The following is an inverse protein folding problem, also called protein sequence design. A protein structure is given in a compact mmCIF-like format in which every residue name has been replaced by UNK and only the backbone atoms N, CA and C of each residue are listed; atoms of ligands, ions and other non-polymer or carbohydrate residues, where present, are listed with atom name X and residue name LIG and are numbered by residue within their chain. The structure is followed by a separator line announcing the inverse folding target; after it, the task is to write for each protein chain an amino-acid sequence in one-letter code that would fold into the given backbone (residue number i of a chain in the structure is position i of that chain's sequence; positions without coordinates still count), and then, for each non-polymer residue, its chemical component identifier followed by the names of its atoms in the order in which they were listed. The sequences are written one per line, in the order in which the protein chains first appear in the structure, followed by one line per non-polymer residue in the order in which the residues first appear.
data_IF_934917006662
#
_entry.id   IF_934917006662
#
_cell.length_a   1.000
_cell.length_b   1.000
_cell.length_c   1.000
_cell.angle_alpha   90.00
_cell.angle_beta   90.00
_cell.angle_gamma   90.00
#
_symmetry.space_group_name_H-M   'P 1'
#
loop_
_entity.id
_entity.type
_entity.pdbx_description
1 polymer ?
#
# COMPACT_ATOMS: atom_id res chain seq x y z
N UNK A 1 -7.56 9.29 40.97
CA UNK A 1 -6.81 8.19 40.38
C UNK A 1 -5.76 9.23 39.31
N UNK A 2 -4.48 9.19 39.62
CA UNK A 2 -3.65 10.41 38.78
C UNK A 2 -3.33 9.44 37.38
N UNK A 3 -3.86 10.09 36.42
CA UNK A 3 -3.71 9.46 35.20
C UNK A 3 -2.03 10.18 34.99
N UNK A 4 -1.26 8.84 34.77
CA UNK A 4 0.31 9.06 34.62
C UNK A 4 0.33 9.60 32.84
N UNK A 5 0.66 10.57 32.44
CA UNK A 5 0.89 10.69 30.95
C UNK A 5 1.85 9.95 30.33
N UNK A 6 2.01 9.54 29.96
CA UNK A 6 3.06 8.39 28.96
C UNK A 6 2.94 9.08 27.30
N UNK A 7 3.67 9.90 27.57
CA UNK A 7 4.36 10.86 26.31
C UNK A 7 4.29 9.71 25.09
N UNK A 8 3.38 10.19 23.93
CA UNK A 8 3.38 10.09 23.01
C UNK A 8 4.95 10.09 22.41
N UNK A 9 5.51 9.24 22.52
CA UNK A 9 7.16 9.09 21.60
C UNK A 9 6.50 9.09 20.36
N UNK A 10 6.84 9.69 19.51
CA UNK A 10 6.91 10.15 18.03
C UNK A 10 8.93 9.28 18.05
N UNK A 11 8.30 8.16 17.83
CA UNK A 11 9.60 7.46 17.67
C UNK A 11 10.23 7.91 16.22
N UNK A 12 11.16 9.04 16.40
CA UNK A 12 11.78 9.87 14.99
C UNK A 12 12.94 7.69 15.04
N UNK A 13 13.38 7.45 13.82
CA UNK A 13 14.03 6.47 13.38
C UNK A 13 15.24 6.92 14.27
N UNK A 14 16.04 6.36 15.20
CA UNK A 14 17.57 7.04 15.22
C UNK A 14 17.98 6.23 13.82
N UNK A 15 17.64 7.10 13.16
CA UNK A 15 19.15 7.02 11.72
C UNK A 15 20.26 7.98 12.07
N UNK A 16 21.75 7.39 12.20
CA UNK A 16 22.79 7.75 12.74
C UNK A 16 23.50 8.86 11.44
N UNK A 17 22.90 9.83 11.56
CA UNK A 17 23.13 10.89 10.37
C UNK A 17 24.76 11.09 10.71
N UNK A 18 25.60 10.18 9.54
CA UNK A 18 26.72 10.64 8.97
C UNK A 18 26.33 11.41 7.70
N UNK A 19 27.69 12.93 7.86
CA UNK A 19 27.18 13.55 6.73
C UNK A 19 28.31 12.84 6.01
N UNK A 20 27.57 12.57 4.92
CA UNK A 20 27.67 11.88 3.17
C UNK A 20 28.02 13.62 2.61
N UNK A 21 28.87 13.95 2.50
CA UNK A 21 29.29 14.72 1.17
C UNK A 21 28.91 14.49 -0.36
N UNK A 22 28.20 15.60 -0.44
CA UNK A 22 27.38 15.56 -1.84
C UNK A 22 28.64 14.88 -3.19
N UNK A 23 28.33 13.81 -3.15
CA UNK A 23 29.03 13.04 -4.69
C UNK A 23 27.51 13.16 -5.78
N UNK A 24 27.92 13.59 -6.07
CA UNK A 24 26.64 14.06 -7.31
C UNK A 24 27.22 12.66 -8.30
N UNK A 25 26.50 11.71 -7.76
CA UNK A 25 27.05 10.11 -8.69
C UNK A 25 26.20 10.81 -10.33
N UNK A 26 26.55 10.81 -11.34
CA UNK A 26 25.79 11.09 -12.52
C UNK A 26 25.01 9.52 -12.58
N UNK A 27 23.89 9.83 -12.40
CA UNK A 27 22.88 8.72 -12.56
C UNK A 27 22.77 8.63 -14.20
N UNK A 28 22.92 7.27 -14.46
CA UNK A 28 22.92 6.66 -16.10
C UNK A 28 22.39 6.91 -16.87
N UNK A 29 21.22 7.13 -15.92
CA UNK A 29 19.36 7.85 -16.51
C UNK A 29 18.89 8.66 -16.25
N UNK A 30 20.25 9.71 -16.30
CA UNK A 30 20.04 11.20 -16.34
C UNK A 30 19.25 11.95 -18.04
N UNK A 31 19.78 11.02 -19.00
CA UNK A 31 19.21 12.14 -19.86
C UNK A 31 17.40 11.95 -20.33
N UNK A 32 16.76 10.56 -19.04
CA UNK A 32 15.67 10.75 -18.97
C UNK A 32 15.09 11.82 -17.99
N UNK A 33 15.57 12.74 -17.29
CA UNK A 33 15.06 13.71 -16.41
C UNK A 33 13.62 14.51 -16.93
N UNK A 34 14.33 15.09 -17.37
CA UNK A 34 13.54 16.15 -18.23
C UNK A 34 12.03 15.57 -18.78
N UNK A 35 12.00 14.44 -19.44
CA UNK A 35 11.09 13.10 -19.95
C UNK A 35 9.80 13.02 -18.62
N UNK A 36 10.69 12.81 -17.71
CA UNK A 36 9.92 12.15 -16.10
C UNK A 36 9.21 13.35 -15.60
N UNK A 37 10.07 14.83 -15.46
CA UNK A 37 9.14 15.57 -14.51
C UNK A 37 8.40 16.18 -15.80
N UNK A 38 8.53 16.06 -16.42
CA UNK A 38 7.40 16.38 -17.68
C UNK A 38 5.94 15.57 -17.61
N UNK A 39 6.37 14.47 -17.61
CA UNK A 39 5.62 13.10 -17.02
C UNK A 39 4.62 13.60 -15.52
N UNK A 40 5.36 13.56 -14.95
CA UNK A 40 4.79 13.33 -13.38
C UNK A 40 3.90 14.94 -13.45
N UNK A 41 4.88 15.83 -14.06
CA UNK A 41 3.69 17.26 -13.75
C UNK A 41 2.43 17.17 -14.83
N UNK A 42 3.04 16.95 -15.96
CA UNK A 42 1.87 16.73 -16.55
C UNK A 42 0.16 15.99 -15.86
N UNK A 43 0.60 14.63 -15.45
CA UNK A 43 -0.16 13.93 -14.93
C UNK A 43 -0.64 14.49 -13.02
N UNK A 44 0.32 15.42 -12.37
CA UNK A 44 -0.13 16.12 -11.43
C UNK A 44 -1.35 16.66 -11.37
N UNK A 45 -1.96 17.49 -12.91
CA UNK A 45 -2.87 18.34 -13.02
C UNK A 45 -4.10 17.98 -13.45
N UNK A 46 -3.99 16.58 -13.52
CA UNK A 46 -5.24 15.34 -13.89
C UNK A 46 -5.38 14.35 -12.85
N UNK A 47 -5.21 14.56 -11.66
CA UNK A 47 -6.03 13.38 -10.57
C UNK A 47 -7.26 13.22 -11.01
N UNK A 48 -7.55 11.76 -11.26
CA UNK A 48 -9.02 11.15 -10.89
C UNK A 48 -9.19 9.70 -10.23
N UNK A 49 -10.01 9.62 -9.48
CA UNK A 49 -10.31 9.16 -8.48
C UNK A 49 -10.51 7.53 -8.71
N UNK A 50 -10.26 6.86 -8.22
CA UNK A 50 -10.69 4.92 -8.16
C UNK A 50 -10.37 4.57 -9.45
N UNK A 51 -11.75 4.21 -9.70
CA UNK A 51 -11.79 3.56 -11.39
C UNK A 51 -12.01 4.31 -12.71
N UNK A 52 -12.20 5.64 -11.84
CA UNK A 52 -12.35 6.64 -13.50
C UNK A 52 -11.04 7.28 -13.90
N UNK A 53 -10.08 6.89 -13.48
CA UNK A 53 -9.00 7.42 -14.27
C UNK A 53 -8.66 7.12 -15.76
N UNK A 54 -9.40 8.07 -16.63
CA UNK A 54 -10.04 8.24 -17.90
C UNK A 54 -9.17 8.78 -18.90
N UNK A 55 -8.65 10.17 -18.18
CA UNK A 55 -7.77 10.91 -18.89
C UNK A 55 -6.10 10.77 -18.29
N UNK A 56 -5.70 10.45 -17.04
CA UNK A 56 -4.75 9.63 -16.41
C UNK A 56 -4.49 8.73 -17.70
N UNK A 57 -5.26 7.46 -17.91
CA UNK A 57 -4.81 6.21 -18.54
C UNK A 57 -4.87 6.64 -19.84
N UNK A 58 -5.18 7.45 -20.35
CA UNK A 58 -5.44 8.15 -22.23
C UNK A 58 -4.12 8.97 -22.36
N UNK A 59 -3.22 9.61 -21.18
CA UNK A 59 -2.24 10.24 -20.87
C UNK A 59 -1.34 9.20 -20.95
N UNK A 60 -1.09 8.45 -20.02
CA UNK A 60 -0.41 7.50 -20.42
C UNK A 60 -0.08 6.53 -21.90
N UNK A 61 -0.88 6.26 -21.80
CA UNK A 61 -1.16 5.35 -23.31
C UNK A 61 -0.54 6.15 -24.29
N UNK A 62 -1.12 7.31 -24.62
CA UNK A 62 -0.02 8.13 -25.58
C UNK A 62 1.02 8.26 -25.60
N UNK A 63 1.64 8.31 -24.25
CA UNK A 63 3.37 8.31 -24.55
C UNK A 63 4.12 7.06 -25.03
N UNK A 64 3.09 5.96 -24.12
CA UNK A 64 3.42 4.58 -24.80
C UNK A 64 3.50 4.10 -26.05
N UNK A 65 2.47 4.76 -26.85
CA UNK A 65 2.02 4.21 -28.15
C UNK A 65 2.98 4.74 -29.11
N UNK A 66 4.31 5.38 -28.96
CA UNK A 66 5.25 5.98 -29.25
C UNK A 66 6.41 4.99 -29.29
N UNK A 67 6.61 4.02 -28.61
CA UNK A 67 7.53 3.29 -28.01
C UNK A 67 7.12 1.88 -28.70
N UNK A 68 8.39 1.00 -29.03
CA UNK A 68 7.89 -0.46 -29.43
C UNK A 68 7.77 -1.51 -27.96
N UNK A 69 6.16 -1.27 -27.79
CA UNK A 69 5.55 -2.45 -27.19
C UNK A 69 4.13 -2.77 -27.36
N UNK A 70 3.34 -4.04 -26.47
CA UNK A 70 2.42 -4.39 -26.44
C UNK A 70 0.97 -3.84 -25.47
N UNK A 71 0.30 -2.92 -25.44
CA UNK A 71 -0.72 -1.72 -24.62
C UNK A 71 -1.86 -2.57 -24.46
N UNK A 72 -2.47 -3.75 -23.99
CA UNK A 72 -3.65 -4.13 -23.57
C UNK A 72 -4.69 -3.66 -22.43
N UNK A 73 -5.70 -3.39 -22.58
CA UNK A 73 -6.63 -3.08 -21.29
C UNK A 73 -6.41 -4.14 -20.71
N UNK A 74 -6.54 -4.55 -19.19
CA UNK A 74 -7.46 -5.04 -17.95
C UNK A 74 -8.56 -4.86 -17.71
N UNK A 75 -8.90 -4.53 -16.37
CA UNK A 75 -9.77 -4.35 -15.75
C UNK A 75 -10.84 -2.34 -15.46
N UNK A 76 -11.49 -2.48 -15.94
CA UNK A 76 -11.98 -0.59 -15.84
C UNK A 76 -11.23 -0.08 -16.78
N UNK A 77 -10.26 1.11 -16.33
CA UNK A 77 -9.30 1.92 -16.77
C UNK A 77 -8.02 1.53 -16.72
N UNK A 78 -7.82 0.28 -16.10
CA UNK A 78 -6.47 -0.16 -15.93
C UNK A 78 -5.81 -0.74 -17.47
N UNK A 79 -4.22 -1.19 -17.49
CA UNK A 79 -3.78 -1.46 -18.40
C UNK A 79 -2.46 -2.28 -18.88
N UNK A 80 -2.39 -3.25 -19.26
CA UNK A 80 -1.13 -4.15 -19.04
C UNK A 80 -0.04 -3.36 -20.24
N UNK A 81 1.18 -2.95 -20.39
CA UNK A 81 2.29 -3.30 -21.21
C UNK A 81 3.02 -4.01 -21.10
N UNK A 82 3.38 -4.76 -22.60
CA UNK A 82 4.05 -5.78 -22.90
C UNK A 82 5.64 -5.63 -23.44
N UNK A 83 6.83 -5.71 -22.89
CA UNK A 83 8.24 -5.15 -23.54
C UNK A 83 8.52 -7.11 -23.97
N UNK A 84 8.56 -7.25 -24.99
CA UNK A 84 9.39 -8.33 -25.54
C UNK A 84 10.67 -8.52 -25.65
N UNK A 85 11.31 -9.41 -24.90
CA UNK A 85 12.88 -9.59 -25.63
C UNK A 85 13.02 -10.82 -25.98
N UNK A 86 12.39 -11.52 -25.97
CA UNK A 86 12.27 -12.82 -26.89
C UNK A 86 12.39 -13.96 -25.94
N UNK A 87 12.31 -13.82 -24.59
CA UNK A 87 12.40 -14.88 -23.60
C UNK A 87 10.70 -15.33 -23.43
N UNK A 88 11.05 -17.01 -22.93
CA UNK A 88 9.97 -17.47 -22.19
C UNK A 88 9.15 -16.84 -21.37
N UNK A 89 9.91 -16.54 -19.92
CA UNK A 89 9.44 -16.12 -18.87
C UNK A 89 9.42 -13.91 -18.89
N UNK A 90 8.47 -13.62 -18.04
CA UNK A 90 8.38 -12.15 -17.63
C UNK A 90 8.29 -11.60 -15.91
N UNK A 91 9.28 -10.92 -16.30
CA UNK A 91 8.78 -9.78 -14.90
C UNK A 91 7.94 -8.72 -14.63
N UNK A 92 6.93 -8.66 -13.76
CA UNK A 92 6.19 -8.14 -13.49
C UNK A 92 6.46 -6.99 -12.75
N UNK A 93 6.02 -5.48 -13.46
CA UNK A 93 5.88 -4.59 -12.49
C UNK A 93 4.63 -3.43 -12.70
N UNK A 94 4.50 -2.99 -11.31
CA UNK A 94 3.30 -2.41 -11.43
C UNK A 94 3.33 -0.91 -10.74
N UNK A 95 2.61 0.12 -10.72
CA UNK A 95 2.37 1.35 -10.50
C UNK A 95 0.80 1.57 -10.08
N UNK A 96 0.39 2.35 -9.34
CA UNK A 96 -0.84 2.78 -9.60
C UNK A 96 -1.17 3.88 -10.11
N UNK A 97 -1.99 4.43 -10.40
CA UNK A 97 -2.88 5.63 -11.02
C UNK A 97 -3.95 6.91 -10.21
N UNK A 98 -4.70 6.13 -9.64
CA UNK A 98 -5.60 7.07 -9.36
C UNK A 98 -4.88 8.51 -7.98
N UNK A 99 -5.72 8.89 -7.79
CA UNK A 99 -5.53 10.29 -7.10
C UNK A 99 -6.57 10.39 -5.52
N UNK A 100 -6.63 11.18 -5.03
CA UNK A 100 -7.31 11.29 -3.73
C UNK A 100 -8.42 12.48 -3.49
N UNK A 101 -9.37 12.49 -2.69
CA UNK A 101 -11.15 13.47 -2.89
C UNK A 101 -9.91 14.54 -1.58
N UNK A 102 -8.92 15.66 -2.33
CA UNK A 102 -8.39 16.05 -0.95
C UNK A 102 -8.16 17.46 -2.04
N UNK A 103 -8.00 18.26 -1.55
CA UNK A 103 -8.50 20.24 -1.56
C UNK A 103 -6.72 20.67 -1.72
N UNK A 104 -6.04 20.53 -3.28
CA UNK A 104 -4.17 20.59 -2.84
C UNK A 104 -4.18 22.21 -2.45
N UNK A 105 -3.53 22.46 -1.63
CA UNK A 105 -2.58 23.59 -1.17
C UNK A 105 -1.01 23.98 -1.54
N UNK A 106 -0.56 23.21 -2.14
CA UNK A 106 0.62 23.31 -2.99
C UNK A 106 0.54 24.91 -3.68
N UNK A 107 1.52 25.36 -4.00
CA UNK A 107 1.88 26.86 -4.89
C UNK A 107 2.79 26.29 -5.93
N UNK A 108 2.46 25.03 -6.28
CA UNK A 108 3.44 24.30 -7.86
C UNK A 108 2.61 25.16 -9.00
N UNK A 109 3.35 25.17 -9.87
CA UNK A 109 2.86 25.70 -11.27
C UNK A 109 1.85 24.70 -11.82
N UNK A 110 2.08 23.47 -11.38
CA UNK A 110 1.56 22.44 -12.04
C UNK A 110 0.66 21.69 -10.89
N UNK A 111 -0.17 22.27 -10.11
CA UNK A 111 -0.65 22.11 -9.24
C UNK A 111 -2.52 21.68 -9.82
N UNK A 112 -3.17 20.57 -9.02
CA UNK A 112 -3.87 19.71 -10.01
C UNK A 112 -5.08 20.99 -10.75
N UNK A 113 -5.58 20.90 -11.70
CA UNK A 113 -6.48 21.26 -12.41
C UNK A 113 -7.85 20.60 -12.25
N UNK A 114 -8.06 19.56 -11.26
CA UNK A 114 -9.23 18.71 -10.89
C UNK A 114 -9.53 19.66 -9.53
N UNK A 115 -10.31 20.36 -9.13
CA UNK A 115 -11.11 21.03 -8.15
C UNK A 115 -11.26 19.53 -6.75
N UNK A 116 -10.87 19.66 -5.77
CA UNK A 116 -11.14 18.77 -4.91
C UNK A 116 -10.57 17.26 -4.91
N UNK A 117 -9.24 17.06 -5.84
CA UNK A 117 -8.59 15.96 -6.44
C UNK A 117 -6.96 16.11 -6.04
N UNK A 118 -6.36 15.26 -5.57
CA UNK A 118 -5.38 15.61 -6.04
C UNK A 118 -3.99 14.21 -5.85
N UNK A 119 -3.10 14.18 -6.37
CA UNK A 119 -2.28 13.23 -6.11
C UNK A 119 -1.28 13.12 -4.93
N UNK A 120 -2.18 13.02 -3.61
CA UNK A 120 -1.47 12.95 -2.44
C UNK A 120 -0.26 12.21 -1.78
N UNK A 121 -0.98 11.15 -2.50
CA UNK A 121 -0.07 9.69 -1.97
C UNK A 121 1.53 9.54 -3.44
N UNK A 122 1.42 10.21 -4.33
CA UNK A 122 2.85 10.04 -5.35
C UNK A 122 2.39 9.37 -6.36
N UNK A 123 0.92 8.99 -6.85
CA UNK A 123 0.73 7.65 -7.83
C UNK A 123 0.95 8.10 -9.12
N UNK A 124 1.51 9.92 -9.51
CA UNK A 124 1.68 10.70 -10.37
C UNK A 124 3.30 10.26 -10.53
N UNK A 125 3.98 10.63 -9.77
CA UNK A 125 5.39 9.68 -9.58
C UNK A 125 5.98 8.86 -9.77
N UNK A 126 5.01 7.37 -9.29
CA UNK A 126 4.84 5.93 -9.51
C UNK A 126 5.00 5.91 -11.27
N UNK A 127 3.49 6.46 -11.85
CA UNK A 127 3.73 6.47 -13.50
C UNK A 127 4.75 7.00 -13.89
N UNK A 128 5.04 8.30 -13.47
CA UNK A 128 6.09 8.92 -14.75
C UNK A 128 7.70 8.24 -14.11
N UNK A 129 7.80 7.02 -13.18
CA UNK A 129 8.82 6.21 -13.07
C UNK A 129 8.86 4.93 -13.95
N UNK A 130 7.49 4.62 -13.89
CA UNK A 130 6.89 3.70 -14.63
C UNK A 130 7.26 3.94 -16.06
N UNK A 131 7.00 4.88 -16.24
CA UNK A 131 7.13 5.82 -18.08
C UNK A 131 8.61 5.91 -18.34
N UNK A 132 9.28 6.26 -17.32
CA UNK A 132 10.75 6.22 -17.62
C UNK A 132 11.37 5.14 -18.02
N UNK A 133 10.91 3.73 -17.25
CA UNK A 133 11.26 2.55 -16.89
C UNK A 133 10.89 2.05 -18.18
N UNK A 134 9.81 2.84 -19.07
CA UNK A 134 9.18 2.28 -20.66
C UNK A 134 10.40 2.69 -21.75
N UNK A 135 10.61 3.71 -21.56
CA UNK A 135 11.45 4.87 -22.41
C UNK A 135 13.03 3.62 -22.27
N UNK A 136 13.16 3.31 -21.28
CA UNK A 136 14.57 2.09 -21.02
C UNK A 136 14.27 0.89 -21.73
N UNK A 137 13.01 0.77 -21.36
CA UNK A 137 12.94 -0.85 -22.09
C UNK A 137 13.39 -0.96 -24.18
N UNK A 138 12.21 0.30 -24.65
CA UNK A 138 12.44 0.92 -26.13
C UNK A 138 13.43 0.96 -26.46
N UNK A 139 14.42 1.52 -25.85
CA UNK A 139 15.86 1.60 -26.12
C UNK A 139 16.80 0.14 -25.92
N UNK A 140 16.45 -0.54 -25.29
CA UNK A 140 16.66 -1.64 -25.23
C UNK A 140 16.33 -2.55 -25.92
N UNK A 141 15.19 -2.69 -26.67
CA UNK A 141 14.36 -3.35 -27.85
C UNK A 141 15.40 -3.06 -29.12
N UNK A 142 15.17 -1.53 -29.26
CA UNK A 142 16.39 -1.03 -30.60
C UNK A 142 17.41 -1.41 -30.75
N UNK A 143 18.17 -1.44 -29.69
CA UNK A 143 19.39 -1.77 -29.35
C UNK A 143 19.87 -3.22 -29.25
N UNK A 144 18.98 -4.30 -29.39
CA UNK A 144 18.44 -5.40 -28.99
C UNK A 144 19.81 -6.22 -28.19
N UNK A 145 19.42 -5.64 -26.91
CA UNK A 145 19.58 -5.93 -25.74
C UNK A 145 19.29 -7.39 -25.15
N UNK A 146 20.26 -8.10 -24.81
CA UNK A 146 19.27 -9.74 -24.47
C UNK A 146 19.39 -9.66 -23.46
N UNK A 147 18.26 -9.41 -22.59
CA UNK A 147 17.56 -9.54 -21.34
C UNK A 147 16.96 -11.22 -20.60
N UNK A 148 17.43 -11.57 -19.17
CA UNK A 148 16.60 -12.68 -18.89
C UNK A 148 15.41 -12.89 -19.09
N UNK A 149 14.55 -11.81 -18.81
CA UNK A 149 12.87 -11.66 -18.72
C UNK A 149 12.68 -10.67 -19.59
N UNK A 150 11.08 -10.95 -20.29
CA UNK A 150 10.25 -9.76 -20.91
C UNK A 150 9.94 -9.28 -19.52
N UNK A 151 9.62 -8.27 -19.97
CA UNK A 151 9.02 -6.98 -19.08
C UNK A 151 7.19 -6.82 -19.23
N UNK A 152 6.49 -6.96 -17.91
CA UNK A 152 5.43 -6.35 -18.29
C UNK A 152 5.18 -5.61 -17.24
N UNK A 153 4.34 -4.60 -17.23
CA UNK A 153 4.17 -3.16 -16.48
C UNK A 153 2.49 -2.92 -16.84
N UNK A 154 2.51 -2.97 -14.96
CA UNK A 154 0.86 -3.14 -14.75
C UNK A 154 0.59 -1.62 -14.07
N UNK A 155 -0.67 -0.54 -14.98
CA UNK A 155 -0.87 0.31 -14.90
C UNK A 155 -2.17 0.45 -14.15
N UNK A 156 -2.58 0.37 -12.49
CA UNK A 156 -3.48 -0.51 -11.94
C UNK A 156 -4.16 1.40 -11.48
N UNK A 157 -5.51 1.22 -11.53
CA UNK A 157 -6.23 2.28 -11.37
C UNK A 157 -6.55 2.09 -9.54
N UNK A 158 -7.55 2.60 -8.99
CA UNK A 158 -8.17 2.26 -7.61
C UNK A 158 -7.35 1.60 -6.36
N UNK A 159 -6.14 1.96 -5.93
CA UNK A 159 -5.34 1.30 -5.14
C UNK A 159 -5.81 2.25 -4.04
N UNK A 160 -5.95 3.28 -3.99
CA UNK A 160 -6.76 4.07 -2.93
C UNK A 160 -8.20 3.76 -2.31
N UNK A 161 -8.94 3.12 -3.17
CA UNK A 161 -10.19 2.30 -2.73
C UNK A 161 -10.26 0.61 -2.66
N UNK A 162 -8.89 0.19 -2.91
CA UNK A 162 -8.54 -1.11 -2.45
C UNK A 162 -9.69 -2.53 -3.40
N UNK A 163 -9.75 -1.76 -4.31
CA UNK A 163 -10.63 -2.95 -5.17
C UNK A 163 -9.53 -2.75 -6.79
N UNK A 164 -8.53 -2.26 -6.74
CA UNK A 164 -7.58 -2.44 -8.13
C UNK A 164 -6.90 -3.71 -8.43
N UNK A 165 -6.03 -3.82 -7.43
CA UNK A 165 -5.21 -5.34 -7.60
C UNK A 165 -5.96 -6.37 -7.47
N UNK A 166 -7.18 -6.78 -6.39
CA UNK A 166 -8.30 -7.55 -6.53
C UNK A 166 -8.58 -7.83 -8.10
N UNK A 167 -9.08 -6.96 -8.70
CA UNK A 167 -9.30 -6.95 -10.02
C UNK A 167 -8.61 -7.72 -10.49
N UNK A 168 -7.54 -6.99 -10.62
CA UNK A 168 -6.41 -7.36 -11.92
C UNK A 168 -6.06 -8.77 -11.32
N UNK A 169 -5.59 -9.49 -10.86
CA UNK A 169 -5.54 -10.61 -9.95
C UNK A 169 -6.09 -11.72 -10.26
N UNK A 170 -7.61 -11.56 -10.96
CA UNK A 170 -8.72 -12.66 -11.02
C UNK A 170 -9.07 -12.04 -12.66
N UNK A 171 -7.92 -11.73 -13.45
CA UNK A 171 -7.54 -12.23 -14.96
C UNK A 171 -6.50 -13.11 -14.81
N UNK A 172 -6.09 -13.32 -16.11
CA UNK A 172 -5.32 -14.45 -16.51
C UNK A 172 -4.01 -13.77 -17.23
N UNK A 173 -3.67 -12.87 -17.04
CA UNK A 173 -2.69 -11.94 -17.23
C UNK A 173 -1.53 -12.23 -16.76
N UNK A 174 -1.27 -12.64 -15.80
CA UNK A 174 0.00 -13.66 -15.46
C UNK A 174 0.15 -14.28 -15.84
N UNK A 175 -0.76 -15.39 -15.96
CA UNK A 175 -0.95 -16.74 -16.91
C UNK A 175 -0.08 -16.32 -18.43
N UNK A 176 -0.94 -15.72 -19.00
CA UNK A 176 -0.79 -15.40 -20.17
C UNK A 176 0.69 -14.68 -20.89
N UNK A 177 1.58 -14.19 -19.98
CA UNK A 177 2.71 -13.48 -19.72
C UNK A 177 3.60 -13.89 -19.10
N UNK A 178 3.48 -15.24 -18.81
CA UNK A 178 4.50 -16.60 -18.01
C UNK A 178 5.35 -15.46 -16.81
N UNK A 179 4.51 -14.93 -15.97
CA UNK A 179 5.22 -14.26 -15.18
C UNK A 179 5.55 -14.87 -13.79
N UNK A 180 6.77 -14.49 -13.74
CA UNK A 180 7.52 -15.41 -12.23
C UNK A 180 7.38 -14.70 -11.40
N UNK A 181 7.37 -13.25 -10.90
CA UNK A 181 7.58 -12.37 -10.23
C UNK A 181 7.20 -10.80 -10.18
N UNK A 182 6.91 -10.41 -8.93
CA UNK A 182 6.31 -8.83 -9.00
C UNK A 182 6.88 -8.20 -7.88
N UNK A 183 7.15 -6.64 -9.03
CA UNK A 183 7.92 -5.55 -8.24
C UNK A 183 6.80 -4.26 -8.25
N UNK A 184 6.85 -3.60 -6.97
CA UNK A 184 6.11 -2.69 -6.41
C UNK A 184 6.81 -1.43 -6.35
N UNK A 185 6.93 -0.07 -6.06
CA UNK A 185 7.46 0.59 -5.51
C UNK A 185 6.58 1.92 -5.31
N UNK A 186 6.74 2.41 -4.21
CA UNK A 186 6.02 3.40 -3.54
C UNK A 186 6.85 4.66 -3.10
N UNK A 187 6.61 5.93 -2.93
CA UNK A 187 7.18 7.24 -2.93
C UNK A 187 7.09 7.05 -1.21
N UNK A 188 8.18 7.51 -0.75
CA UNK A 188 7.91 7.18 0.96
C UNK A 188 8.60 8.69 1.51
N UNK A 189 7.95 9.21 2.14
CA UNK A 189 8.61 11.01 2.89
C UNK A 189 9.41 10.67 3.93
N UNK A 190 9.13 9.41 4.95
CA UNK A 190 10.19 9.47 6.05
C UNK A 190 11.57 8.88 5.77
N UNK A 191 11.95 8.66 4.34
CA UNK A 191 13.07 7.70 3.85
C UNK A 191 14.12 9.09 3.26
N UNK A 192 14.93 8.69 3.37
CA UNK A 192 16.05 9.31 2.88
C UNK A 192 16.33 9.66 1.24
N UNK A 193 16.16 11.23 0.55
CA UNK A 193 16.20 11.47 -0.34
C UNK A 193 16.94 10.43 -2.18
N UNK A 194 16.03 9.79 -2.42
CA UNK A 194 16.76 8.63 -3.51
C UNK A 194 17.07 7.64 -2.60
N UNK A 195 17.23 7.57 -1.42
CA UNK A 195 17.30 5.87 -0.51
C UNK A 195 16.24 5.21 -0.67
N UNK A 196 16.77 3.80 -1.40
CA UNK A 196 15.47 2.74 -1.48
C UNK A 196 15.31 1.76 0.11
N UNK A 197 14.51 1.37 0.23
CA UNK A 197 14.34 0.59 0.94
C UNK A 197 13.32 -0.58 1.06
N UNK A 198 13.72 -1.93 1.57
CA UNK A 198 12.91 -2.36 1.88
C UNK A 198 13.14 -3.92 2.74
N UNK A 199 12.61 -5.09 2.87
CA UNK A 199 12.91 -5.95 3.74
C UNK A 199 11.97 -7.09 3.18
N UNK A 200 12.77 -8.36 4.29
CA UNK A 200 12.28 -9.79 3.66
C UNK A 200 10.94 -10.02 4.79
N UNK A 201 9.91 -10.54 4.18
CA UNK A 201 8.37 -11.38 5.23
C UNK A 201 7.88 -9.85 4.81
N UNK A 202 7.18 -9.44 6.21
CA UNK A 202 6.12 -8.24 6.54
C UNK A 202 6.27 -7.05 6.21
N UNK A 203 5.89 -6.27 5.16
CA UNK A 203 6.81 -4.93 5.13
C UNK A 203 5.58 -4.04 5.18
N UNK A 204 4.00 -4.18 4.83
CA UNK A 204 2.89 -3.00 5.09
C UNK A 204 1.97 -4.28 5.64
N UNK A 205 1.14 -3.45 6.93
CA UNK A 205 0.17 -3.92 7.50
C UNK A 205 -0.92 -4.64 6.85
N UNK A 206 -1.75 -5.19 7.30
CA UNK A 206 -3.26 -5.53 7.42
C UNK A 206 -3.99 -4.80 7.41
N UNK A 207 -5.19 -4.22 6.61
CA UNK A 207 -6.26 -3.00 6.98
C UNK A 207 -7.26 -3.86 6.94
N UNK A 208 -8.47 -3.72 8.12
CA UNK A 208 -9.76 -4.27 8.66
C UNK A 208 -10.20 -2.95 9.07
N UNK A 209 -11.71 -3.32 8.65
CA UNK A 209 -12.30 -2.50 8.88
C UNK A 209 -13.37 -3.34 10.53
N UNK A 210 -13.81 -2.68 11.50
CA UNK A 210 -14.39 -3.55 12.38
C UNK A 210 -15.51 -2.85 12.85
N UNK A 211 -16.70 -3.23 12.55
CA UNK A 211 -18.12 -2.99 12.98
C UNK A 211 -18.55 -3.54 13.74
N UNK A 212 -19.25 -3.25 15.50
CA UNK A 212 -19.58 -3.76 16.43
C UNK A 212 -21.14 -3.63 16.43
N UNK A 213 -22.56 -4.00 16.31
CA UNK A 213 -23.52 -3.99 16.41
C UNK A 213 -24.08 -4.41 17.91
N UNK A 214 -25.03 -4.08 18.74
CA UNK A 214 -25.27 -4.46 19.73
C UNK A 214 -26.54 -3.65 19.69
N UNK A 215 -27.66 -4.88 19.93
CA UNK A 215 -29.51 -5.04 19.46
C UNK A 215 -29.71 -4.98 21.23
N UNK A 216 -29.67 -4.40 22.13
CA UNK A 216 -30.55 -4.05 23.37
C UNK A 216 -31.98 -4.02 23.36
N UNK A 217 -32.89 -3.29 24.55
CA UNK A 217 -34.12 -2.77 24.69
C UNK A 217 -34.21 -1.80 25.56
N UNK A 218 -35.43 -1.13 24.90
CA UNK A 218 -35.40 0.02 25.17
C UNK A 218 -36.30 -0.05 26.98
N UNK A 219 -36.22 0.72 27.89
CA UNK A 219 -36.59 0.81 28.91
C UNK A 219 -36.45 2.34 29.58
N UNK A 220 -37.82 2.86 30.49
CA UNK A 220 -37.54 4.06 31.00
C UNK A 220 -36.17 3.94 32.36
N UNK A 221 -35.42 4.89 32.44
CA UNK A 221 -34.46 4.54 33.09
C UNK A 221 -34.56 4.80 34.73
N UNK A 222 -35.75 5.11 35.13
CA UNK A 222 -36.25 4.41 36.40
C UNK A 222 -36.69 3.55 36.58
N UNK A 223 -36.99 2.20 35.77
CA UNK A 223 -37.16 1.07 35.49
C UNK A 223 -35.89 -0.03 34.70
N UNK A 224 -34.79 -0.15 35.04
CA UNK A 224 -33.29 -0.41 34.03
C UNK A 224 -33.94 -1.82 33.81
N UNK A 225 -34.28 -2.57 34.86
CA UNK A 225 -34.62 -3.98 34.98
C UNK A 225 -35.22 -4.51 34.01
N UNK A 226 -35.95 -3.35 33.01
CA UNK A 226 -36.93 -4.28 31.71
C UNK A 226 -36.31 -4.00 30.69
N UNK A 227 -35.20 -3.05 30.64
CA UNK A 227 -34.56 -2.96 29.73
C UNK A 227 -33.42 -4.17 29.27
N UNK A 228 -32.26 -3.61 28.23
CA UNK A 228 -30.89 -4.53 28.14
C UNK A 228 -30.26 -2.83 27.37
N UNK A 229 -29.33 -2.90 27.99
CA UNK A 229 -28.47 -1.85 28.12
C UNK A 229 -27.48 -1.84 26.69
N UNK A 230 -27.62 -1.71 25.51
CA UNK A 230 -26.52 -1.86 24.65
C UNK A 230 -25.58 -0.70 24.71
N UNK A 231 -25.68 0.41 25.41
CA UNK A 231 -24.67 1.60 25.73
C UNK A 231 -23.64 1.04 26.62
N UNK A 232 -24.14 0.16 27.97
CA UNK A 232 -23.08 -0.91 28.70
C UNK A 232 -22.46 -1.82 27.98
N UNK A 233 -23.19 -2.89 27.68
CA UNK A 233 -22.78 -3.51 26.69
C UNK A 233 -21.51 -3.53 25.94
N UNK A 234 -21.62 -2.08 25.19
CA UNK A 234 -20.52 -1.78 24.23
C UNK A 234 -19.53 -1.22 24.96
N UNK A 235 -19.69 -0.40 26.08
CA UNK A 235 -18.32 -0.23 27.20
C UNK A 235 -17.65 -1.54 27.48
N UNK A 236 -18.21 -2.04 27.66
CA UNK A 236 -17.60 -3.41 28.37
C UNK A 236 -16.69 -4.58 27.34
N UNK A 237 -17.62 -4.38 25.92
CA UNK A 237 -16.98 -4.68 25.25
C UNK A 237 -15.58 -3.97 24.45
N UNK A 238 -15.66 -2.85 24.45
CA UNK A 238 -14.07 -1.84 24.31
C UNK A 238 -13.50 -2.14 25.76
N UNK A 239 -14.05 -2.22 26.35
CA UNK A 239 -12.94 -2.36 27.95
C UNK A 239 -12.32 -3.79 27.87
N UNK A 240 -12.83 -5.24 27.35
CA UNK A 240 -12.23 -6.16 27.32
C UNK A 240 -11.57 -6.83 26.20
N UNK A 241 -11.64 -6.13 24.88
CA UNK A 241 -10.68 -6.38 23.95
C UNK A 241 -9.86 -5.43 23.83
N UNK A 242 -9.77 -4.41 24.67
CA UNK A 242 -8.39 -3.77 24.42
C UNK A 242 -7.36 -3.94 25.62
N UNK A 243 -8.33 -4.65 26.49
CA UNK A 243 -7.32 -5.95 28.15
C UNK A 243 -6.71 -6.64 27.37
N UNK A 244 -7.51 -7.52 26.57
CA UNK A 244 -6.68 -8.72 25.90
C UNK A 244 -6.08 -8.20 24.84
N UNK A 245 -6.11 -7.54 23.82
CA UNK A 245 -5.31 -7.00 22.94
C UNK A 245 -3.90 -6.99 23.57
N UNK A 246 -3.83 -5.62 25.01
CA UNK A 246 -2.27 -5.60 25.55
C UNK A 246 -2.32 -6.23 26.64
N UNK A 247 -3.03 -7.49 26.65
CA UNK A 247 -2.37 -8.21 27.51
C UNK A 247 -1.88 -10.00 27.07
N UNK A 248 -2.75 -10.36 25.77
CA UNK A 248 -2.33 -11.09 24.85
C UNK A 248 -1.61 -11.58 23.51
N UNK A 249 -1.40 -9.80 22.83
CA UNK A 249 -1.01 -9.84 21.72
C UNK A 249 0.04 -9.30 21.90
N UNK A 250 1.05 -9.68 21.58
CA UNK A 250 2.79 -9.44 21.50
C UNK A 250 3.20 -9.00 20.59
N UNK A 251 2.68 -9.05 19.37
CA UNK A 251 3.17 -8.42 18.14
C UNK A 251 2.50 -7.34 18.06
N UNK A 252 3.26 -6.37 17.32
CA UNK A 252 2.70 -5.04 16.96
C UNK A 252 1.56 -5.02 16.01
N UNK A 253 0.31 -4.27 16.64
CA UNK A 253 -1.15 -4.34 16.13
C UNK A 253 -1.59 -3.10 16.52
N UNK A 254 -2.20 -2.64 15.88
CA UNK A 254 -3.22 -1.71 15.76
C UNK A 254 -4.77 -2.32 15.96
N UNK A 255 -5.65 -2.05 17.05
CA UNK A 255 -7.08 -1.93 17.11
C UNK A 255 -7.62 -0.56 18.08
N UNK A 256 -8.86 -0.11 16.86
CA UNK A 256 -8.86 1.49 17.50
C UNK A 256 -10.42 1.82 17.09
N UNK A 257 -11.23 1.81 18.07
CA UNK A 257 -12.63 2.64 17.68
C UNK A 257 -12.52 4.15 17.85
N UNK A 258 -13.04 4.32 16.51
CA UNK A 258 -13.03 5.80 16.46
C UNK A 258 -14.04 6.42 16.42
N UNK A 259 -15.60 5.82 16.39
CA UNK A 259 -16.70 6.30 16.72
C UNK A 259 -17.60 5.33 17.31
N UNK A 260 -18.32 5.97 18.24
CA UNK A 260 -19.54 5.39 18.95
C UNK A 260 -21.28 5.96 19.10
N UNK A 261 -22.02 5.36 18.68
CA UNK A 261 -23.18 6.06 18.46
C UNK A 261 -24.17 4.94 19.51
N UNK A 262 -24.49 5.64 20.20
CA UNK A 262 -25.60 5.21 20.89
C UNK A 262 -27.12 6.17 21.58
N UNK A 263 -28.43 5.09 21.35
CA UNK A 263 -29.47 5.51 22.05
C UNK A 263 -30.01 7.21 21.58
N UNK A 264 -31.37 7.62 22.08
CA UNK A 264 -31.71 8.77 21.45
C UNK A 264 -32.36 9.78 22.69
N UNK A 265 -32.06 9.29 24.00
CA UNK A 265 -32.76 10.24 24.57
C UNK A 265 -32.21 9.42 25.88
N UNK A 266 -31.91 10.82 26.83
CA UNK A 266 -30.99 10.39 27.97
C UNK A 266 -31.63 10.20 29.38
N UNK A 267 -33.43 9.99 28.98
CA UNK A 267 -33.72 9.25 29.93
C UNK A 267 -34.51 7.69 29.83
N UNK A 268 -33.71 6.85 29.44
CA UNK A 268 -33.99 6.06 28.84
C UNK A 268 -33.32 5.08 28.71
N UNK A 269 -32.87 3.95 28.55
CA UNK A 269 -32.27 2.69 28.41
C UNK A 269 -31.80 2.38 26.93
N UNK A 270 -30.23 2.52 26.52
CA UNK A 270 -30.55 2.44 25.01
C UNK A 270 -30.33 0.96 24.26
N UNK A 271 -31.62 1.15 23.35
CA UNK A 271 -31.47 -0.26 22.70
C UNK A 271 -30.45 -1.05 21.56
N UNK A 272 -29.52 0.47 21.28
CA UNK A 272 -29.04 0.21 19.99
C UNK A 272 -27.60 1.17 19.97
N UNK A 273 -26.68 0.42 19.83
CA UNK A 273 -25.21 0.88 20.18
C UNK A 273 -24.51 0.33 18.77
N UNK A 274 -24.02 1.14 17.97
CA UNK A 274 -22.53 1.19 16.61
C UNK A 274 -21.23 1.38 17.26
N UNK A 275 -20.28 0.44 17.10
CA UNK A 275 -18.87 0.89 17.12
C UNK A 275 -18.27 0.57 15.41
N UNK A 276 -17.52 1.86 15.04
CA UNK A 276 -16.81 2.02 14.22
C UNK A 276 -15.29 1.75 14.42
N UNK A 277 -14.64 1.00 13.65
CA UNK A 277 -12.88 0.65 13.97
C UNK A 277 -12.59 0.37 12.99
N UNK A 278 -11.24 0.21 13.26
CA UNK A 278 -10.06 -0.50 12.64
C UNK A 278 -9.07 -1.27 13.11
N UNK A 279 -8.66 -1.94 12.13
CA UNK A 279 -7.50 -2.82 12.63
C UNK A 279 -6.19 -3.13 11.89
N UNK A 280 -5.05 -2.96 12.29
CA UNK A 280 -3.79 -3.04 11.86
C UNK A 280 -3.40 -4.44 12.34
N UNK A 281 -2.65 -5.53 11.27
CA UNK A 281 -1.75 -6.16 11.91
C UNK A 281 -0.78 -7.29 10.51
N UNK A 282 0.30 -7.81 10.98
CA UNK A 282 1.09 -8.34 10.00
C UNK A 282 1.32 -9.69 9.29
N UNK A 283 -0.01 -10.29 10.33
CA UNK A 283 -0.12 -11.87 10.10
C UNK A 283 -1.23 -12.28 10.36
N UNK A 284 -1.65 -13.54 9.26
CA UNK A 284 -3.28 -13.96 9.84
C UNK A 284 -3.27 -14.38 11.32
N UNK A 285 -2.37 -15.39 11.47
CA UNK A 285 -2.50 -15.67 13.10
C UNK A 285 -3.07 -14.23 14.26
N UNK A 286 -2.28 -13.24 13.81
CA UNK A 286 -2.49 -12.02 14.72
C UNK A 286 -4.25 -11.53 14.50
N UNK A 287 -4.30 -11.34 13.36
CA UNK A 287 -5.87 -10.82 13.09
C UNK A 287 -6.51 -12.17 13.53
N UNK A 288 -6.38 -13.21 13.08
CA UNK A 288 -7.57 -14.45 13.94
C UNK A 288 -7.73 -14.36 15.49
N UNK A 289 -6.47 -14.10 16.13
CA UNK A 289 -6.81 -14.07 17.25
C UNK A 289 -7.34 -12.93 18.63
N UNK A 290 -7.49 -11.76 17.62
CA UNK A 290 -8.38 -10.53 17.97
C UNK A 290 -9.28 -11.24 17.78
N UNK A 291 -9.71 -11.48 16.45
CA UNK A 291 -11.54 -11.63 15.90
C UNK A 291 -11.77 -12.44 16.42
N UNK A 292 -11.27 -13.47 16.89
CA UNK A 292 -11.71 -14.64 17.46
C UNK A 292 -12.14 -14.15 19.12
N UNK A 293 -11.08 -13.22 19.92
CA UNK A 293 -11.45 -12.67 20.77
C UNK A 293 -12.64 -11.68 21.15
N UNK A 294 -12.97 -10.80 19.76
CA UNK A 294 -13.99 -10.21 19.74
C UNK A 294 -15.24 -10.91 19.79
N UNK A 295 -15.47 -12.55 18.98
CA UNK A 295 -16.48 -12.89 19.15
C UNK A 295 -16.37 -13.82 20.30
N UNK A 296 -15.82 -14.36 21.47
CA UNK A 296 -15.83 -14.81 22.39
C UNK A 296 -16.48 -13.77 23.56
N UNK A 297 -15.44 -12.14 23.41
CA UNK A 297 -16.26 -11.44 24.29
C UNK A 297 -17.66 -10.60 23.74
N UNK A 298 -18.20 -11.27 22.52
CA UNK A 298 -19.37 -10.75 22.18
C UNK A 298 -20.48 -12.24 22.87
N UNK A 299 -20.35 -13.21 22.50
CA UNK A 299 -20.95 -14.27 23.38
C UNK A 299 -21.39 -14.60 24.55
N UNK A 300 -20.02 -13.85 25.54
CA UNK A 300 -20.60 -13.62 26.86
C UNK A 300 -21.03 -12.24 27.11
N UNK A 301 -21.29 -11.65 26.47
CA UNK A 301 -22.05 -10.13 27.10
C UNK A 301 -23.17 -10.42 25.91
N UNK A 302 -23.74 -11.33 25.34
CA UNK A 302 -25.11 -11.76 25.06
C UNK A 302 -25.75 -12.84 25.78
N UNK A 303 -24.48 -13.25 26.26
CA UNK A 303 -25.08 -14.61 27.65
C UNK A 303 -25.12 -13.92 29.21
N UNK A 304 -24.65 -13.03 29.54
CA UNK A 304 -24.69 -12.27 31.23
C UNK A 304 -25.33 -10.70 30.65
N UNK A 305 -25.70 -10.14 29.51
CA UNK A 305 -26.39 -8.77 29.47
C UNK A 305 -27.54 -8.57 28.61
N UNK A 306 -27.49 -9.93 28.21
CA UNK A 306 -28.89 -10.51 27.15
C UNK A 306 -28.95 -9.08 25.84
N UNK A 307 -28.03 -8.31 25.68
CA UNK A 307 -27.69 -7.62 24.48
C UNK A 307 -27.63 -8.60 23.00
N UNK A 308 -27.68 -8.86 22.09
CA UNK A 308 -27.46 -9.39 20.89
C UNK A 308 -26.12 -8.23 20.45
N UNK A 309 -24.68 -9.26 20.12
CA UNK A 309 -24.22 -8.81 19.57
C UNK A 309 -23.31 -8.87 18.29
N UNK A 310 -23.23 -8.50 17.19
CA UNK A 310 -23.21 -8.64 15.96
C UNK A 310 -21.40 -8.08 15.68
N UNK A 311 -20.37 -8.40 14.91
CA UNK A 311 -19.16 -8.18 15.08
C UNK A 311 -18.77 -8.67 13.33
N UNK A 312 -18.91 -7.33 12.41
CA UNK A 312 -18.24 -7.73 10.95
C UNK A 312 -16.95 -6.63 11.25
N UNK A 313 -16.50 -7.98 10.78
CA UNK A 313 -15.00 -7.78 10.30
C UNK A 313 -14.86 -8.28 8.80
N UNK A 314 -15.73 -8.22 7.91
CA UNK A 314 -16.13 -8.92 6.83
C UNK A 314 -14.99 -7.67 5.00
N UNK A 315 -14.56 -6.57 5.86
CA UNK A 315 -13.82 -5.74 4.56
C UNK A 315 -12.35 -5.63 5.58
N UNK A 316 -11.54 -6.35 4.36
CA UNK A 316 -10.06 -6.62 4.89
C UNK A 316 -9.36 -6.77 3.83
N UNK A 317 -7.82 -6.17 3.70
CA UNK A 317 -6.64 -6.78 2.70
C UNK A 317 -5.31 -7.20 3.52
N UNK A 318 -4.72 -8.36 3.02
CA UNK A 318 -3.99 -8.92 3.29
C UNK A 318 -2.44 -7.92 4.28
N UNK A 319 -1.99 -8.52 4.43
CA UNK A 319 -0.12 -7.75 4.13
C UNK A 319 0.17 -8.03 3.16
N UNK A 320 0.91 -6.77 3.20
CA UNK A 320 2.17 -6.80 2.11
C UNK A 320 3.32 -7.79 2.33
N UNK A 321 3.73 -8.95 2.06
CA UNK A 321 4.54 -9.93 2.78
C UNK A 321 5.68 -10.05 1.43
N UNK A 322 6.28 -9.64 1.77
CA UNK A 322 7.95 -9.95 0.70
C UNK A 322 8.20 -10.82 0.60
N UNK A 323 7.66 -11.80 -0.61
CA UNK A 323 8.66 -13.32 -0.69
C UNK A 323 10.20 -13.06 -0.11
N UNK A 324 10.16 -14.18 0.71
CA UNK A 324 11.64 -14.21 1.65
C UNK A 324 12.90 -14.50 0.35
N UNK A 325 11.99 -15.93 -0.38
CA UNK A 325 13.33 -16.47 -1.15
C UNK A 325 13.66 -15.26 -2.35
N UNK A 326 12.53 -14.92 -2.93
CA UNK A 326 13.06 -13.83 -4.10
C UNK A 326 12.92 -12.76 -3.50
N UNK A 327 13.24 -12.49 -1.95
CA UNK A 327 14.10 -11.26 -1.37
C UNK A 327 15.85 -11.79 -2.09
N UNK A 328 15.76 -12.65 -1.00
CA UNK A 328 16.95 -13.45 -1.09
C UNK A 328 17.89 -13.89 -2.47
N UNK A 329 17.52 -14.10 -3.51
CA UNK A 329 17.71 -13.67 -4.61
C UNK A 329 18.08 -12.24 -4.97
N UNK A 330 17.44 -11.34 -5.20
CA UNK A 330 17.70 -10.19 -5.58
C UNK A 330 18.45 -8.78 -4.66
N UNK A 331 18.77 -9.43 -3.24
CA UNK A 331 19.67 -9.02 -2.08
C UNK A 331 21.03 -8.51 -2.38
N UNK A 332 21.22 -9.38 -3.34
CA UNK A 332 23.27 -9.20 -3.86
C UNK A 332 23.04 -8.16 -5.19
N UNK A 333 21.95 -7.87 -5.67
CA UNK A 333 22.12 -7.18 -6.88
C UNK A 333 21.70 -5.57 -5.85
N UNK A 334 20.82 -5.83 -5.12
CA UNK A 334 19.99 -4.25 -4.67
C UNK A 334 21.63 -3.54 -3.80
N UNK A 335 22.84 -4.33 -3.60
CA UNK A 335 24.00 -3.87 -3.12
C UNK A 335 24.63 -2.19 -4.11
N UNK A 336 24.40 -2.71 -5.61
CA UNK A 336 24.80 -1.56 -5.91
C UNK A 336 23.57 0.22 -5.89
N UNK A 337 22.56 -0.23 -5.43
CA UNK A 337 22.03 1.21 -5.38
C UNK A 337 22.30 1.60 -3.67
N UNK A 338 21.92 2.71 -3.35
CA UNK A 338 21.45 2.94 -2.31
C UNK A 338 20.42 2.46 -1.75
N UNK A 339 20.72 1.47 -0.63
CA UNK A 339 19.99 0.85 -0.45
C UNK A 339 19.75 0.18 1.58
N UNK A 340 18.67 0.88 1.77
CA UNK A 340 18.56 0.37 3.03
C UNK A 340 17.41 -1.29 3.54
N UNK A 341 17.82 -2.18 4.40
CA UNK A 341 16.94 -2.98 4.54
C UNK A 341 16.22 -2.36 5.81
N UNK A 342 14.83 -2.71 5.98
CA UNK A 342 13.87 -1.72 7.28
C UNK A 342 13.96 -3.04 7.89
N UNK A 343 14.71 -2.25 9.03
CA UNK A 343 14.29 -3.05 10.68
C UNK A 343 12.90 -3.41 10.97
N UNK A 344 11.68 -2.73 10.77
CA UNK A 344 10.38 -3.24 11.28
C UNK A 344 9.38 -2.58 9.98
N UNK A 345 8.25 -3.84 10.16
CA UNK A 345 7.18 -3.01 8.74
C UNK A 345 6.68 -1.89 9.18
N UNK A 346 5.81 -1.05 8.06
CA UNK A 346 5.00 -0.14 8.49
C UNK A 346 3.44 -0.70 8.99
N UNK A 347 2.69 0.21 9.46
CA UNK A 347 1.43 0.22 9.68
C UNK A 347 0.41 1.03 8.52
N UNK A 348 0.66 1.44 7.53
CA UNK A 348 0.01 2.01 6.15
C UNK A 348 -0.11 0.31 5.79
N UNK A 349 -1.65 0.10 5.04
CA UNK A 349 -1.69 -1.05 4.61
C UNK A 349 -1.72 -0.50 2.61
N UNK A 350 -1.15 -1.39 1.73
CA UNK A 350 -1.46 -1.22 0.10
C UNK A 350 -1.98 -2.70 -0.50
N UNK A 351 -2.96 -2.45 -1.79
CA UNK A 351 -3.44 -3.23 -2.25
C UNK A 351 -2.52 -4.18 -3.20
N UNK A 352 -1.07 -3.80 -3.08
CA UNK A 352 -0.08 -4.63 -3.97
C UNK A 352 -0.08 -6.02 -3.33
N UNK A 353 -0.43 -5.85 -1.78
CA UNK A 353 -0.82 -7.65 -1.45
C UNK A 353 -1.02 -8.53 -1.92
N UNK A 354 -2.63 -7.95 -2.82
CA UNK A 354 -2.97 -9.11 -3.72
C UNK A 354 -2.57 -9.86 -4.55
N UNK A 355 -1.86 -9.02 -4.95
CA UNK A 355 -0.91 -9.86 -6.09
C UNK A 355 0.53 -11.12 -5.59
N UNK A 356 1.08 -10.56 -3.95
CA UNK A 356 1.82 -11.48 -3.56
C UNK A 356 0.58 -12.50 -3.04
N UNK A 357 -0.89 -12.56 -2.67
CA UNK A 357 -1.37 -13.88 -2.96
C UNK A 357 -1.25 -15.14 -4.17
N UNK A 358 -0.58 -14.37 -4.75
CA UNK A 358 -0.79 -15.55 -6.65
C UNK A 358 0.62 -15.18 -7.40
N UNK A 359 1.49 -14.09 -6.65
CA UNK A 359 3.15 -14.38 -7.47
C UNK A 359 4.06 -13.81 -6.26
N UNK A 360 5.21 -14.58 -6.22
CA UNK A 360 6.62 -14.20 -5.60
C UNK A 360 6.21 -12.71 -5.74
N UNK A 361 6.60 -11.96 -4.58
CA UNK A 361 6.36 -10.43 -5.10
C UNK A 361 7.38 -9.77 -3.84
N UNK A 362 7.81 -8.27 -4.06
CA UNK A 362 8.69 -7.55 -3.34
C UNK A 362 8.56 -6.04 -3.40
N UNK A 363 7.67 -5.17 -2.52
CA UNK A 363 7.49 -3.74 -2.62
C UNK A 363 8.76 -3.22 -1.82
N UNK A 364 8.65 -1.96 -2.88
CA UNK A 364 9.96 -0.92 -2.28
C UNK A 364 9.38 0.20 -1.95
N UNK A 365 10.16 0.93 -1.06
CA UNK A 365 9.62 2.60 -0.55
C UNK A 365 11.20 3.23 -1.50
N UNK A 366 10.62 4.50 -1.92
CA UNK A 366 11.82 5.23 -2.71
C UNK A 366 11.65 6.48 -1.52
N UNK A 367 13.16 6.71 -1.65
CA UNK A 367 12.44 7.93 -0.24
C UNK A 367 12.79 9.50 -1.22
N UNK A 368 11.75 9.65 -0.85
CA UNK A 368 11.58 11.29 -0.73
C UNK A 368 12.42 12.51 -0.35
N UNK A 369 12.01 12.45 1.10
CA UNK A 369 13.00 13.01 2.15
C UNK A 369 12.39 14.33 2.28
N UNK A 370 10.95 14.80 2.12
CA UNK A 370 10.43 15.80 2.28
C UNK A 370 9.93 16.05 3.68
N UNK A 371 9.58 14.69 4.23
CA UNK A 371 9.01 14.53 6.02
C UNK A 371 7.19 14.83 5.65
N UNK A 372 7.33 15.54 4.28
CA UNK A 372 5.44 15.38 4.33
C UNK A 372 4.86 14.25 4.20
N UNK A 373 4.04 13.90 5.26
CA UNK A 373 3.23 12.41 5.31
C UNK A 373 2.57 12.72 3.90
N UNK A 374 2.21 11.18 3.72
CA UNK A 374 1.58 11.04 2.27
C UNK A 374 -0.18 11.24 2.89
N UNK A 375 -1.16 11.74 1.69
CA UNK A 375 -2.25 11.60 1.99
C UNK A 375 -2.43 13.77 2.98
N UNK A 376 -1.78 14.20 2.70
CA UNK A 376 -1.22 15.87 2.67
C UNK A 376 -1.50 16.98 1.72
N UNK A 377 -2.24 17.49 1.67
CA UNK A 377 -2.88 18.67 0.99
C UNK A 377 -1.94 19.53 0.59
N UNK A 378 -0.36 19.61 1.03
CA UNK A 378 1.16 19.89 0.19
C UNK A 378 2.02 18.98 0.05
N UNK A 379 1.81 17.79 -0.27
CA UNK A 379 2.45 16.95 -0.64
C UNK A 379 3.07 17.30 -1.89
N UNK A 380 4.59 16.87 -1.77
CA UNK A 380 5.30 17.18 -3.48
C UNK A 380 6.61 16.58 -2.90
N UNK A 381 7.61 16.47 -4.37
CA UNK A 381 8.57 15.84 -4.04
C UNK A 381 9.56 16.55 -5.40
N UNK A 382 10.87 15.88 -5.28
CA UNK A 382 11.54 16.46 -6.07
C UNK A 382 12.16 15.05 -7.38
N UNK A 383 11.66 15.06 -8.65
CA UNK A 383 11.31 14.05 -9.23
C UNK A 383 12.73 13.57 -9.29
N UNK A 384 13.40 14.31 -9.18
CA UNK A 384 14.83 13.65 -9.46
C UNK A 384 15.38 12.26 -8.49
N UNK A 385 14.33 11.87 -7.56
CA UNK A 385 14.58 10.46 -7.11
C UNK A 385 13.76 9.74 -7.85
N UNK A 386 13.24 9.82 -8.68
CA UNK A 386 12.43 8.92 -9.73
C UNK A 386 13.62 7.92 -10.74
N UNK A 387 14.43 8.80 -10.80
CA UNK A 387 15.55 8.00 -11.23
C UNK A 387 16.06 6.99 -10.38
N UNK A 388 16.15 6.77 -9.28
CA UNK A 388 16.52 5.85 -8.66
C UNK A 388 15.77 4.54 -8.92
N UNK A 389 14.35 4.70 -8.76
CA UNK A 389 13.56 3.79 -9.24
C UNK A 389 13.70 3.13 -10.24
N UNK A 390 13.94 3.88 -11.48
CA UNK A 390 14.25 3.55 -12.95
C UNK A 390 15.57 2.54 -12.47
N UNK A 391 16.48 3.17 -11.95
CA UNK A 391 17.56 2.11 -11.18
C UNK A 391 17.89 0.90 -11.09
N UNK A 392 16.19 0.77 -10.13
CA UNK A 392 15.86 -0.34 -9.39
C UNK A 392 15.43 -1.47 -10.05
N UNK A 393 13.98 -1.16 -11.17
CA UNK A 393 13.50 -1.69 -12.03
C UNK A 393 14.07 -2.21 -13.11
N UNK A 394 15.47 -1.25 -13.68
CA UNK A 394 16.66 -1.91 -14.49
C UNK A 394 16.92 -3.24 -13.50
N UNK A 395 17.49 -2.94 -12.09
CA UNK A 395 18.51 -3.89 -11.90
C UNK A 395 17.56 -5.00 -11.52
N UNK A 396 16.55 -4.70 -11.22
CA UNK A 396 16.05 -6.37 -10.69
C UNK A 396 15.44 -7.24 -12.19
N UNK A 397 14.92 -6.41 -13.29
CA UNK A 397 15.09 -7.16 -15.04
C UNK A 397 16.08 -7.95 -15.44
N UNK A 398 17.15 -7.47 -14.85
CA UNK A 398 18.63 -8.02 -14.95
C UNK A 398 19.25 -9.25 -14.37
N UNK A 399 18.25 -9.39 -12.85
CA UNK A 399 18.49 -10.15 -12.39
C UNK A 399 18.12 -11.27 -12.08
N UNK A 400 19.20 -12.62 -12.41
CA UNK A 400 18.15 -13.90 -12.94
C UNK A 400 18.05 -14.94 -11.96
N UNK A 401 17.00 -15.24 -11.43
CA UNK A 401 16.09 -15.88 -10.41
C UNK A 401 15.97 -17.13 -10.24
N UNK A 402 16.18 -18.04 -11.72
CA UNK A 402 16.81 -19.30 -11.61
C UNK A 402 17.95 -19.38 -11.88
N UNK A 403 18.01 -20.10 -10.02
CA UNK A 403 19.88 -20.96 -10.31
C UNK A 403 20.05 -21.79 -11.68
N UNK A 404 21.33 -21.24 -12.43
CA UNK A 404 21.98 -22.30 -13.28
C UNK A 404 22.20 -23.04 -12.49
N UNK A 405 21.33 -24.37 -12.40
CA UNK A 405 21.71 -25.63 -12.22
C UNK A 405 23.30 -25.82 -12.91
N UNK A 406 24.32 -25.75 -12.23
CA UNK A 406 25.84 -26.31 -12.76
C UNK A 406 25.43 -27.29 -12.79
N UNK A 407 25.45 -28.45 -14.06
CA UNK A 407 25.64 -29.77 -14.19
C UNK A 407 27.60 -30.04 -13.69
N UNK A 408 27.68 -29.95 -12.69
CA UNK A 408 29.04 -30.38 -11.93
C UNK A 408 28.53 -31.85 -12.57
N UNK A 409 29.49 -31.89 -14.55
CA UNK A 409 29.57 -33.24 -15.06
C UNK A 409 30.25 -34.41 -14.07
N UNK A 410 29.58 -35.48 -13.27
CA UNK A 410 30.66 -36.37 -12.97
C UNK A 410 32.02 -36.67 -14.15
#
# INVERSE_FOLDING_TARGET
MVYNGHEMEVIFMDINLSSKNEIIIKNEFSYLIDDIRRYRQDLHRIPELGFLVYKTGAYVKEVLSKLDCKIEPLVNTGFAVFFDFGCEESICFRCDMDGLPIEEQTVAFYASEHEGCMHACGHDGHMANMLGFAHLLDKYIREKKALPYNALLIFQPAEETIDGAEAIVNTTVFEDYNVKAIYGLHLWPMIEKGEIASKPGPMMARSTNVKVVFEGKSAHAGEPEKGRDALLAACEFVTKIYDYKDNFIRERSILQFGKMESGNVRNAISPYTSLDGTMRTFNDLTWAKIVNAMRNIADDIEQNIGVKVDVDVSQWHPAVVNDTSLYAKIKYALKNLDFVELRRPVMIAEDFSCFEQVLPGVFFFLGTGTGIPLHNDHFDFDEDVLLNGIKLFDTLLKTQLSTCSVDIGS
#
